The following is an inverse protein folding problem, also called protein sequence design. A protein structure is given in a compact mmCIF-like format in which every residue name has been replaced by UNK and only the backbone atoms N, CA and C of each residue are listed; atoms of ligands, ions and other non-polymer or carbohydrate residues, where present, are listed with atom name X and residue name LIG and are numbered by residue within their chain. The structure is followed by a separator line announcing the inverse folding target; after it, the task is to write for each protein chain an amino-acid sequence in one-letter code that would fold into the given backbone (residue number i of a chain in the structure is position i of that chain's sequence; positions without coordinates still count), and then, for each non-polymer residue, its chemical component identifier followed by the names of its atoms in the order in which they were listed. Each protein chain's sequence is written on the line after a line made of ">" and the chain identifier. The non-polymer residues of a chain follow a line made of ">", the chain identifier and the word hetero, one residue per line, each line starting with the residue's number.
data_IF_652467267477
#
_entry.id   IF_652467267477
#
_cell.length_a   1.000
_cell.length_b   1.000
_cell.length_c   1.000
_cell.angle_alpha   90.00
_cell.angle_beta   90.00
_cell.angle_gamma   90.00
#
_symmetry.space_group_name_H-M   'P 1'
#
loop_
_entity.id
_entity.type
_entity.pdbx_description
1 polymer ?
#
# COMPACT_ATOMS: atom_id res chain seq x y z
N UNK A 1 -29.94 27.45 4.52
CA UNK A 1 -28.28 27.04 4.30
C UNK A 1 -28.84 25.49 4.24
N UNK A 2 -28.83 25.14 2.87
CA UNK A 2 -29.38 23.84 2.27
C UNK A 2 -28.15 22.69 2.69
N UNK A 3 -28.38 21.81 3.28
CA UNK A 3 -27.67 20.57 3.31
C UNK A 3 -26.81 19.82 2.45
N UNK A 4 -27.65 20.35 1.18
CA UNK A 4 -27.45 19.56 -0.05
C UNK A 4 -25.61 20.33 -0.64
N UNK A 5 -25.06 21.37 -0.46
CA UNK A 5 -23.97 21.84 -0.72
C UNK A 5 -22.58 21.60 0.46
N UNK A 6 -23.54 20.62 1.39
CA UNK A 6 -21.92 19.84 2.61
C UNK A 6 -21.92 18.34 1.83
N UNK A 7 -22.76 17.56 0.86
CA UNK A 7 -22.68 16.83 0.53
C UNK A 7 -21.25 16.51 -0.79
N UNK A 8 -21.32 17.58 -1.34
CA UNK A 8 -19.97 17.69 -2.76
C UNK A 8 -18.75 17.93 -2.31
N UNK A 9 -18.16 18.42 -1.12
CA UNK A 9 -16.42 18.55 -1.11
C UNK A 9 -16.42 16.98 0.17
N UNK A 10 -17.25 16.19 0.78
CA UNK A 10 -17.33 15.30 1.39
C UNK A 10 -16.99 14.01 0.53
N UNK A 11 -17.81 14.12 -0.39
CA UNK A 11 -17.70 12.72 -1.59
C UNK A 11 -16.28 13.05 -1.98
N UNK A 12 -15.83 14.24 -2.02
CA UNK A 12 -14.46 14.27 -2.73
C UNK A 12 -13.39 13.62 -2.07
N UNK A 13 -13.55 14.00 -0.44
CA UNK A 13 -12.27 14.29 0.44
C UNK A 13 -11.79 12.70 0.40
N UNK A 14 -13.79 11.62 0.40
CA UNK A 14 -13.35 10.19 0.58
C UNK A 14 -12.62 9.41 -0.52
N UNK A 15 -12.79 9.71 -1.59
CA UNK A 15 -12.08 9.41 -2.95
C UNK A 15 -10.87 9.80 -2.69
N UNK A 16 -10.36 10.46 -2.26
CA UNK A 16 -8.45 10.35 -2.00
C UNK A 16 -7.83 9.98 -1.07
N UNK A 17 -8.88 9.46 -0.01
CA UNK A 17 -7.97 8.76 1.13
C UNK A 17 -8.25 7.26 0.92
N UNK A 18 -8.58 6.95 -0.17
CA UNK A 18 -9.07 5.45 -0.68
C UNK A 18 -7.64 5.30 -1.41
N UNK A 19 -6.91 5.85 -2.18
CA UNK A 19 -5.73 5.17 -2.62
C UNK A 19 -4.30 5.26 -1.93
N UNK A 20 -4.25 4.58 -0.86
CA UNK A 20 -2.79 4.11 -0.15
C UNK A 20 -2.62 3.46 0.84
N UNK A 21 -1.92 2.25 0.47
CA UNK A 21 -1.65 1.04 1.93
C UNK A 21 -0.29 1.69 2.36
N UNK A 22 -0.38 1.94 3.53
CA UNK A 22 1.09 2.01 4.53
C UNK A 22 2.22 1.09 4.95
N UNK A 23 3.20 1.74 4.71
CA UNK A 23 4.47 0.63 5.21
C UNK A 23 4.41 0.34 6.92
N UNK A 24 4.74 -1.00 6.73
CA UNK A 24 4.22 -1.90 7.86
C UNK A 24 5.20 -1.84 9.18
N UNK A 25 6.58 -1.86 7.98
CA UNK A 25 8.26 -2.32 8.67
C UNK A 25 8.95 -0.95 8.63
N UNK A 26 9.88 -0.62 9.23
CA UNK A 26 10.58 0.18 9.18
C UNK A 26 11.71 -0.15 8.59
N UNK A 27 12.92 0.99 7.81
CA UNK A 27 13.65 0.49 6.89
C UNK A 27 14.86 -0.19 7.02
N UNK A 28 15.25 -0.31 8.59
CA UNK A 28 16.04 -1.17 8.87
C UNK A 28 15.42 -2.41 9.07
N UNK A 29 13.97 -2.69 9.73
CA UNK A 29 13.35 -4.30 9.58
C UNK A 29 13.07 -4.66 8.08
N UNK A 30 13.54 -3.94 6.82
CA UNK A 30 13.43 -4.67 5.46
C UNK A 30 14.88 -4.39 4.72
N UNK A 31 16.11 -4.47 5.77
CA UNK A 31 17.40 -4.00 5.26
C UNK A 31 18.25 -4.97 6.03
N UNK A 32 19.57 -6.16 5.34
CA UNK A 32 20.20 -6.82 6.39
C UNK A 32 20.03 -8.08 5.22
N UNK A 33 21.12 -9.17 6.25
CA UNK A 33 20.75 -10.52 5.76
C UNK A 33 19.99 -10.99 6.03
N UNK A 34 19.08 -10.71 7.05
CA UNK A 34 18.22 -11.57 8.06
C UNK A 34 16.89 -10.42 7.80
N UNK A 35 15.76 -10.27 6.80
CA UNK A 35 15.17 -9.04 6.40
C UNK A 35 14.19 -9.52 6.76
N UNK A 36 12.92 -8.52 7.64
CA UNK A 36 11.36 -9.37 8.31
C UNK A 36 10.81 -8.95 6.84
N UNK A 37 9.82 -10.39 6.59
CA UNK A 37 9.37 -10.26 5.21
C UNK A 37 7.58 -9.74 5.82
N UNK A 38 6.55 -9.02 5.78
CA UNK A 38 5.52 -8.97 6.16
C UNK A 38 4.27 -9.71 5.71
N UNK A 39 3.50 -10.56 6.16
CA UNK A 39 2.74 -11.11 5.33
C UNK A 39 2.05 -10.76 4.89
N UNK A 40 1.33 -11.96 3.42
CA UNK A 40 0.57 -11.49 2.79
C UNK A 40 -0.39 -10.03 2.91
N UNK A 41 -1.06 -9.07 1.97
CA UNK A 41 -2.16 -8.23 2.41
C UNK A 41 -3.30 -8.80 1.99
N UNK A 42 -4.37 -8.88 3.34
CA UNK A 42 -5.41 -9.47 3.16
C UNK A 42 -6.46 -8.43 2.96
N UNK A 43 -6.19 -8.08 1.91
CA UNK A 43 -7.27 -6.76 1.69
C UNK A 43 -8.64 -7.31 0.41
N UNK A 44 -10.19 -6.64 0.13
CA UNK A 44 -10.87 -6.83 -0.63
C UNK A 44 -10.90 -7.66 -2.17
N UNK A 45 -9.46 -6.61 -2.41
CA UNK A 45 -9.07 -6.69 -3.63
C UNK A 45 -7.43 -7.31 -3.55
N UNK A 46 -6.84 -8.18 -3.47
CA UNK A 46 -5.56 -8.55 -3.26
C UNK A 46 -4.95 -8.49 -4.49
N UNK A 47 -3.82 -7.78 -4.08
CA UNK A 47 -2.84 -7.61 -5.05
C UNK A 47 -1.31 -8.40 -5.50
N UNK A 48 -1.23 -9.24 -6.33
CA UNK A 48 -0.82 -10.04 -5.72
C UNK A 48 0.24 -9.75 -7.55
N UNK A 49 1.28 -9.40 -7.65
CA UNK A 49 2.22 -9.51 -8.57
C UNK A 49 3.66 -10.31 -8.29
N UNK A 50 3.75 -11.39 -8.60
CA UNK A 50 4.88 -11.83 -7.95
C UNK A 50 5.79 -12.19 -9.47
N UNK A 51 6.63 -11.31 -9.01
CA UNK A 51 8.04 -11.26 -10.02
C UNK A 51 8.69 -12.68 -10.40
N UNK A 52 8.92 -12.82 -11.49
CA UNK A 52 10.16 -13.53 -11.52
C UNK A 52 11.59 -13.54 -10.52
N UNK A 53 12.00 -14.55 -10.05
CA UNK A 53 13.33 -14.32 -8.88
C UNK A 53 14.12 -14.23 -10.19
N UNK A 54 14.63 -13.24 -10.75
CA UNK A 54 16.39 -13.22 -11.82
C UNK A 54 17.54 -12.80 -11.02
N UNK A 55 18.11 -13.60 -10.64
CA UNK A 55 19.18 -13.46 -9.55
C UNK A 55 20.43 -12.79 -10.60
N UNK A 56 21.46 -12.20 -9.41
CA UNK A 56 22.26 -10.83 -9.92
C UNK A 56 23.61 -11.42 -11.27
N UNK A 57 23.63 -10.70 -12.00
CA UNK A 57 24.82 -10.93 -12.72
C UNK A 57 26.20 -11.39 -12.08
N UNK A 58 26.88 -12.04 -12.40
CA UNK A 58 28.27 -12.45 -12.23
C UNK A 58 28.97 -11.19 -12.37
N UNK A 59 29.83 -10.26 -11.11
CA UNK A 59 30.22 -9.47 -11.46
C UNK A 59 31.93 -8.86 -12.28
#
# INVERSE_FOLDING_TARGET
>A
MTPRYLLLPIGLTLTLTACGTVAQLSVAEGTGPNPTLPGPDESLIPTVNIATAIGWPTG
#
